data_IF_368922740694
#
_entry.id   IF_368922740694
#
_cell.length_a   1.000
_cell.length_b   1.000
_cell.length_c   1.000
_cell.angle_alpha   90.00
_cell.angle_beta   90.00
_cell.angle_gamma   90.00
#
_symmetry.space_group_name_H-M   'P 1'
#
loop_
_entity.id
_entity.type
_entity.pdbx_description
1 polymer ?
#
# COMPACT_ATOMS: atom_id res chain seq x y z
N UNK A 1 -11.14 4.88 10.30
CA UNK A 1 -10.46 5.60 8.77
C UNK A 1 -10.46 4.79 7.82
N UNK A 2 -11.46 5.70 6.78
CA UNK A 2 -12.33 4.87 5.50
C UNK A 2 -11.43 3.68 5.14
N UNK A 3 -10.10 3.84 4.75
CA UNK A 3 -9.26 2.77 4.71
C UNK A 3 -9.82 1.21 4.91
N UNK A 4 -9.69 1.28 6.40
CA UNK A 4 -9.44 0.46 7.23
C UNK A 4 -10.47 -0.25 7.67
N UNK A 5 -11.80 1.03 7.34
CA UNK A 5 -13.12 0.02 7.14
C UNK A 5 -13.67 -0.65 6.02
N UNK A 6 -12.65 -0.30 4.69
CA UNK A 6 -12.82 -1.24 3.60
C UNK A 6 -12.23 -2.25 4.17
N UNK A 7 -10.87 -2.56 4.47
CA UNK A 7 -10.60 -3.73 4.59
C UNK A 7 -11.17 -4.55 5.22
N UNK A 8 -11.46 -4.60 6.19
CA UNK A 8 -12.61 -5.29 7.62
C UNK A 8 -13.72 -5.61 6.58
N UNK A 9 -14.62 -4.55 5.89
CA UNK A 9 -15.74 -5.15 4.98
C UNK A 9 -15.36 -6.18 3.95
N UNK A 10 -14.48 -5.85 3.40
CA UNK A 10 -13.68 -6.48 2.27
C UNK A 10 -12.61 -8.20 2.82
N UNK A 11 -12.40 -8.06 3.76
CA UNK A 11 -12.08 -9.57 4.13
C UNK A 11 -12.54 -10.33 5.03
N UNK A 12 -13.98 -9.92 5.55
CA UNK A 12 -15.16 -10.59 5.72
C UNK A 12 -14.64 -10.98 7.59
N UNK A 13 -13.85 -9.50 7.88
CA UNK A 13 -13.52 -9.53 9.74
C UNK A 13 -12.32 -10.09 9.84
N UNK A 14 -11.42 -11.14 9.03
CA UNK A 14 -10.20 -11.67 9.02
C UNK A 14 -9.40 -10.10 9.47
N UNK A 15 -9.73 -9.23 9.64
CA UNK A 15 -9.25 -7.91 9.97
C UNK A 15 -9.59 -7.49 11.23
N UNK A 16 -8.87 -7.79 12.57
CA UNK A 16 -9.37 -7.48 13.99
C UNK A 16 -8.71 -5.32 13.84
N UNK A 17 -9.07 -5.45 15.05
CA UNK A 17 -8.12 -3.96 14.93
C UNK A 17 -7.13 -3.86 14.87
N UNK A 18 -6.22 -2.49 13.92
CA UNK A 18 -5.18 -2.67 12.99
C UNK A 18 -4.14 -2.09 14.60
N UNK A 19 -3.13 -2.82 14.24
CA UNK A 19 -1.70 -2.47 15.29
C UNK A 19 -1.10 -1.27 14.89
N UNK A 20 -1.19 -0.70 15.44
CA UNK A 20 -0.33 0.95 15.14
C UNK A 20 1.67 0.55 15.64
N UNK A 21 2.16 -0.18 14.44
CA UNK A 21 3.53 -0.30 15.09
C UNK A 21 4.77 1.44 14.64
N UNK A 22 5.32 1.47 16.16
CA UNK A 22 5.85 2.70 16.22
C UNK A 22 7.34 1.77 16.79
N UNK A 23 8.50 2.87 17.33
CA UNK A 23 9.43 2.68 17.70
C UNK A 23 9.50 2.13 19.46
N UNK A 24 8.56 2.26 20.00
CA UNK A 24 8.25 1.34 21.13
C UNK A 24 8.22 -0.24 21.07
N UNK A 25 7.15 -0.47 19.88
CA UNK A 25 7.08 -1.87 19.78
C UNK A 25 6.92 -2.52 18.52
N UNK A 26 7.97 -2.17 18.08
CA UNK A 26 8.45 -2.28 16.25
C UNK A 26 9.45 -4.40 16.51
N UNK A 27 10.02 -4.01 18.03
CA UNK A 27 10.93 -5.27 18.34
C UNK A 27 10.25 -6.53 18.64
N UNK A 28 9.16 -6.14 19.07
CA UNK A 28 7.53 -7.00 19.25
C UNK A 28 7.76 -7.83 18.01
N UNK A 29 7.29 -7.01 16.78
CA UNK A 29 7.41 -7.66 15.42
C UNK A 29 8.39 -8.27 14.92
N UNK A 30 9.58 -7.51 15.17
CA UNK A 30 10.77 -8.04 14.47
C UNK A 30 11.77 -7.84 14.95
N UNK A 31 12.08 -9.30 15.74
CA UNK A 31 12.75 -9.46 16.96
C UNK A 31 14.34 -9.32 16.34
N UNK A 32 14.87 -9.49 15.12
CA UNK A 32 15.53 -9.04 14.46
C UNK A 32 16.09 -7.66 13.99
N UNK A 33 15.06 -7.06 14.15
CA UNK A 33 15.57 -5.22 13.46
C UNK A 33 17.17 -4.56 13.98
N UNK A 34 17.81 -4.28 12.90
CA UNK A 34 19.18 -3.49 13.14
C UNK A 34 18.73 -2.24 13.73
N UNK A 35 19.57 -1.96 14.73
CA UNK A 35 19.96 -1.06 15.72
C UNK A 35 19.49 0.38 14.62
N UNK A 36 20.29 0.60 13.64
CA UNK A 36 20.24 1.28 12.53
C UNK A 36 18.77 2.19 12.27
N UNK A 37 18.12 1.28 12.34
CA UNK A 37 16.04 1.73 12.30
C UNK A 37 16.44 3.15 12.71
N UNK A 38 16.47 2.99 13.86
CA UNK A 38 15.97 3.98 15.11
C UNK A 38 16.91 5.49 15.09
N UNK A 39 17.81 4.61 13.57
CA UNK A 39 18.55 6.16 13.15
C UNK A 39 18.14 7.02 11.88
N UNK A 40 17.10 6.13 11.55
CA UNK A 40 16.82 6.80 10.02
C UNK A 40 15.71 7.70 9.97
N UNK A 41 15.84 8.64 9.38
CA UNK A 41 15.49 10.39 9.52
C UNK A 41 13.72 10.68 9.31
N UNK A 42 13.23 9.55 8.51
CA UNK A 42 11.52 10.06 8.59
C UNK A 42 11.06 8.48 8.32
N UNK A 43 9.92 8.40 8.60
CA UNK A 43 8.94 7.55 8.14
C UNK A 43 8.92 6.55 7.26
N UNK A 44 8.99 7.24 5.75
CA UNK A 44 8.69 6.64 4.57
C UNK A 44 9.62 5.55 4.71
N UNK A 45 11.09 5.77 5.26
CA UNK A 45 11.93 4.78 4.80
C UNK A 45 12.02 3.73 5.67
N UNK A 46 11.40 4.19 7.42
CA UNK A 46 11.16 3.42 8.26
C UNK A 46 9.56 2.51 7.54
N UNK A 47 9.03 2.69 7.23
CA UNK A 47 7.72 1.55 6.19
C UNK A 47 8.54 0.95 4.90
N UNK A 48 9.47 1.51 4.24
CA UNK A 48 10.06 0.61 3.04
C UNK A 48 10.91 -0.66 4.26
N UNK A 49 11.51 -0.71 5.08
CA UNK A 49 11.75 -1.26 5.64
C UNK A 49 11.07 -2.63 6.29
N UNK A 50 9.97 -2.03 7.09
CA UNK A 50 8.79 -2.50 7.96
C UNK A 50 8.24 -3.64 7.08
N UNK A 51 7.68 -3.44 5.57
CA UNK A 51 6.61 -3.93 5.12
C UNK A 51 7.13 -5.33 4.96
N UNK A 52 8.36 -5.63 4.15
CA UNK A 52 9.03 -7.06 3.86
C UNK A 52 9.82 -7.51 5.12
N UNK A 53 10.21 -7.18 6.74
CA UNK A 53 10.71 -7.79 7.43
C UNK A 53 8.82 -8.28 8.27
N UNK A 54 7.79 -7.57 7.89
CA UNK A 54 6.68 -8.00 8.51
C UNK A 54 6.26 -9.34 7.28
N UNK A 55 6.48 -9.07 6.56
CA UNK A 55 5.80 -10.27 5.24
C UNK A 55 7.00 -11.78 5.40
N UNK A 56 8.28 -11.62 6.03
CA UNK A 56 9.26 -12.47 6.34
C UNK A 56 9.01 -13.32 7.93
N UNK A 57 8.30 -12.28 8.71
CA UNK A 57 8.54 -12.81 10.32
C UNK A 57 6.81 -13.49 10.07
N UNK A 58 5.96 -12.79 9.90
CA UNK A 58 4.38 -13.41 9.63
C UNK A 58 3.83 -14.08 8.69
N UNK A 59 4.19 -13.38 7.47
CA UNK A 59 3.56 -13.92 6.25
C UNK A 59 1.87 -12.86 5.90
N UNK A 60 1.53 -12.85 4.76
CA UNK A 60 0.00 -12.49 4.30
C UNK A 60 0.22 -11.23 3.84
N UNK A 61 -0.27 -10.50 4.03
CA UNK A 61 -0.54 -9.43 2.64
C UNK A 61 -0.22 -7.60 3.49
N UNK A 62 0.66 -6.69 3.03
CA UNK A 62 1.42 -5.87 3.41
C UNK A 62 0.28 -4.70 1.99
N UNK A 63 -0.47 -3.38 2.52
CA UNK A 63 -1.24 -2.24 1.59
C UNK A 63 -0.31 -1.18 2.11
N UNK A 64 -0.21 0.11 1.26
CA UNK A 64 0.06 1.18 1.35
C UNK A 64 -1.72 1.60 2.33
N UNK A 65 -1.49 2.42 3.19
CA UNK A 65 -2.68 2.62 3.85
C UNK A 65 -2.98 3.41 3.31
N UNK A 66 -3.23 4.51 2.26
CA UNK A 66 -4.14 5.08 0.90
C UNK A 66 -5.01 4.12 0.74
N UNK A 67 -4.49 2.61 0.09
CA UNK A 67 -6.10 1.91 -0.80
C UNK A 67 -7.11 1.88 0.02
N UNK A 68 -8.10 1.30 -1.02
CA UNK A 68 -9.77 1.40 -0.56
C UNK A 68 -9.98 -0.15 -1.31
N UNK A 69 -10.24 -0.70 -0.47
CA UNK A 69 -10.76 -1.93 -1.14
C UNK A 69 -12.15 -1.54 -1.47
N UNK A 70 -12.77 -2.17 -2.85
CA UNK A 70 -13.83 -1.82 -3.56
C UNK A 70 -14.49 -3.58 -3.72
N UNK A 71 -13.95 -4.46 -3.49
CA UNK A 71 -14.25 -5.50 -4.21
C UNK A 71 -13.77 -6.46 -2.48
N UNK A 72 -14.24 -7.75 -2.61
CA UNK A 72 -13.47 -9.31 -1.60
C UNK A 72 -12.58 -9.36 -1.94
N UNK A 73 -11.67 -9.23 -0.48
CA UNK A 73 -10.20 -9.68 -0.84
C UNK A 73 -9.95 -11.09 -0.78
N UNK A 74 -11.07 -11.81 -0.95
CA UNK A 74 -10.48 -13.56 -0.65
C UNK A 74 -9.99 -13.72 -1.65
N UNK A 75 -10.24 -13.62 -3.16
CA UNK A 75 -8.98 -14.02 -4.14
C UNK A 75 -7.55 -13.61 -4.30
N UNK A 76 -7.06 -12.48 -3.52
CA UNK A 76 -5.88 -12.50 -3.11
C UNK A 76 -5.05 -12.97 -1.88
N UNK A 77 -6.30 -13.13 -0.88
CA UNK A 77 -6.16 -13.65 0.33
C UNK A 77 -5.25 -15.47 0.07
N UNK A 78 -6.31 -16.16 -0.61
CA UNK A 78 -6.13 -17.49 -1.02
C UNK A 78 -4.76 -17.64 -2.06
N UNK A 79 -4.11 -16.57 -2.66
CA UNK A 79 -2.81 -16.55 -3.09
C UNK A 79 -1.79 -16.40 -1.94
N UNK A 80 -2.20 -16.11 -0.68
CA UNK A 80 -1.04 -15.78 0.45
C UNK A 80 -0.69 -17.36 1.01
N UNK A 81 -1.45 -18.12 0.44
CA UNK A 81 -1.82 -19.82 1.46
C UNK A 81 -0.50 -20.42 0.65
N UNK A 82 -0.20 -20.25 -1.01
CA UNK A 82 0.60 -20.97 -1.90
C UNK A 82 1.52 -20.51 -2.27
N UNK A 83 1.64 -19.40 -2.42
CA UNK A 83 2.86 -18.10 -3.19
C UNK A 83 3.41 -17.87 -2.65
N UNK A 84 4.46 -17.35 -2.57
CA UNK A 84 5.92 -16.58 -1.73
C UNK A 84 6.20 -15.51 -2.17
N UNK A 85 5.41 -15.00 -3.10
CA UNK A 85 5.74 -13.33 -3.44
C UNK A 85 4.51 -13.35 -4.17
N UNK A 86 3.55 -12.07 -3.76
CA UNK A 86 2.17 -11.79 -4.70
C UNK A 86 2.61 -10.20 -4.22
N UNK A 87 1.87 -9.66 -5.95
CA UNK A 87 2.05 -8.17 -6.19
C UNK A 87 1.45 -7.75 -7.41
N UNK A 88 1.76 -6.57 -7.91
CA UNK A 88 1.33 -6.35 -9.14
C UNK A 88 2.16 -5.47 -9.96
N UNK A 89 2.28 -5.21 -11.46
CA UNK A 89 3.13 -4.51 -12.75
C UNK A 89 2.42 -4.18 -13.09
N UNK A 90 3.01 -2.96 -13.93
CA UNK A 90 2.34 -2.47 -15.01
C UNK A 90 1.74 -3.45 -16.27
N UNK A 91 3.33 -3.84 -16.52
CA UNK A 91 2.77 -4.66 -17.91
C UNK A 91 2.87 -6.32 -17.76
N UNK A 92 2.27 -7.00 -18.43
CA UNK A 92 2.86 -8.41 -18.18
C UNK A 92 1.59 -9.58 -18.35
N UNK A 93 1.25 -11.19 -18.50
CA UNK A 93 0.52 -11.33 -18.81
C UNK A 93 0.31 -11.67 -17.39
N UNK A 94 -1.43 -11.75 -16.93
CA UNK A 94 -1.70 -12.21 -15.63
C UNK A 94 -1.24 -13.47 -14.60
N UNK A 95 -1.29 -13.08 -13.47
CA UNK A 95 -0.72 -14.32 -12.86
C UNK A 95 0.52 -15.30 -13.13
N UNK A 96 1.39 -15.00 -14.08
CA UNK A 96 2.96 -14.96 -14.26
C UNK A 96 3.67 -14.83 -13.07
N UNK A 97 4.85 -15.08 -13.27
CA UNK A 97 6.01 -14.69 -12.48
C UNK A 97 6.09 -13.22 -12.51
N UNK A 98 6.32 -12.40 -11.05
CA UNK A 98 6.56 -11.64 -11.21
C UNK A 98 7.79 -10.86 -11.79
N UNK A 99 7.95 -9.49 -12.16
CA UNK A 99 9.48 -9.06 -12.87
C UNK A 99 10.14 -8.26 -11.49
N UNK A 100 10.98 -7.85 -12.26
CA UNK A 100 12.11 -7.01 -10.99
C UNK A 100 11.06 -5.75 -10.85
N UNK A 101 10.33 -5.19 -11.99
CA UNK A 101 9.41 -4.30 -11.95
C UNK A 101 8.19 -4.25 -11.39
N UNK A 102 7.95 -4.64 -10.18
CA UNK A 102 6.91 -4.86 -9.68
C UNK A 102 6.63 -3.93 -8.59
N UNK A 103 5.38 -3.42 -7.95
CA UNK A 103 4.88 -2.28 -7.13
C UNK A 103 4.95 -2.87 -5.64
N UNK A 104 5.74 -2.38 -4.56
CA UNK A 104 6.03 -2.52 -3.43
C UNK A 104 4.81 -2.15 -2.56
N UNK A 105 3.85 -1.30 -2.98
CA UNK A 105 2.72 -0.58 -2.56
C UNK A 105 1.40 -1.49 -1.83
N UNK A 106 1.62 -2.87 -2.69
CA UNK A 106 0.84 -3.88 -2.06
C UNK A 106 1.58 -5.29 -2.17
N UNK A 107 2.18 -5.91 -1.58
CA UNK A 107 2.55 -7.12 -1.72
C UNK A 107 2.29 -8.42 -0.56
N UNK A 108 2.40 -9.77 -0.80
CA UNK A 108 2.16 -10.61 -0.11
C UNK A 108 2.90 -11.87 0.05
N UNK A 109 2.60 -13.12 0.44
CA UNK A 109 2.95 -14.06 0.62
C UNK A 109 2.64 -14.78 1.70
N UNK A 110 3.35 -15.85 1.11
CA UNK A 110 3.27 -17.21 3.04
C UNK A 110 3.97 -16.57 3.58
N UNK A 111 3.89 -16.80 5.09
CA UNK A 111 4.90 -17.28 6.16
C UNK A 111 5.44 -18.11 5.67
N UNK A 112 7.24 -17.98 5.98
CA UNK A 112 8.60 -18.46 5.21
C UNK A 112 8.95 -18.22 3.84
N UNK A 113 8.05 -17.78 3.30
CA UNK A 113 8.77 -17.34 2.22
C UNK A 113 10.00 -17.38 2.13
N UNK A 114 10.85 -17.49 1.32
CA UNK A 114 11.98 -17.53 1.12
C UNK A 114 12.92 -16.40 0.60
N UNK A 115 11.38 -15.92 -0.25
CA UNK A 115 11.71 -14.16 -1.64
C UNK A 115 11.77 -13.45 -0.29
N UNK A 116 10.61 -13.39 0.87
CA UNK A 116 10.98 -12.30 1.62
C UNK A 116 12.04 -12.34 2.64
N UNK A 117 12.45 -13.69 3.13
CA UNK A 117 13.80 -14.20 3.52
C UNK A 117 14.73 -13.27 2.95
N UNK A 118 14.86 -13.41 1.52
CA UNK A 118 16.05 -12.88 1.13
C UNK A 118 16.01 -11.39 1.21
N UNK A 119 14.51 -10.73 0.32
CA UNK A 119 14.57 -9.34 0.68
C UNK A 119 15.10 -8.50 1.56
N UNK A 120 14.51 -9.22 3.41
CA UNK A 120 15.08 -8.99 3.90
C UNK A 120 15.97 -8.77 4.74
N UNK A 121 16.90 -9.86 4.12
CA UNK A 121 18.69 -9.93 4.46
C UNK A 121 19.32 -9.03 3.86
N UNK A 122 18.77 -8.46 2.11
CA UNK A 122 19.41 -7.56 1.30
C UNK A 122 19.27 -6.28 1.89
N UNK A 123 17.91 -6.02 2.56
CA UNK A 123 17.69 -4.64 3.33
C UNK A 123 18.60 -4.25 4.40
N UNK A 124 18.79 -5.53 5.30
CA UNK A 124 19.23 -5.03 6.48
C UNK A 124 21.00 -4.97 6.01
N UNK A 125 21.48 -6.03 5.31
CA UNK A 125 22.88 -5.73 4.52
C UNK A 125 23.04 -4.41 3.85
N UNK A 126 22.25 -3.66 3.40
CA UNK A 126 22.35 -2.19 3.00
C UNK A 126 21.65 -1.10 3.85
N UNK A 127 21.08 -1.68 5.15
CA UNK A 127 20.88 -0.54 6.34
C UNK A 127 22.25 -0.48 6.96
N UNK A 128 22.72 -1.54 7.02
CA UNK A 128 24.01 -1.72 8.08
C UNK A 128 25.74 -1.55 6.80
N UNK A 129 25.35 -1.19 6.17
CA UNK A 129 26.14 -0.18 5.50
C UNK A 129 26.85 0.74 5.75
N UNK A 130 28.12 0.85 6.20
CA UNK A 130 28.52 2.19 6.95
C UNK A 130 28.73 3.76 5.61
N UNK A 131 28.61 4.91 6.27
CA UNK A 131 28.40 5.85 5.06
C UNK A 131 30.24 5.68 4.59
N UNK A 132 30.07 5.67 3.10
CA UNK A 132 31.59 5.80 2.67
C UNK A 132 31.56 7.55 2.17
N UNK A 133 32.78 7.78 1.70
CA UNK A 133 32.87 9.40 1.00
C UNK A 133 32.29 9.48 -0.04
N UNK A 134 31.58 8.50 -0.68
CA UNK A 134 31.41 8.46 -1.99
C UNK A 134 29.66 8.15 -2.50
N UNK A 135 28.85 8.87 -2.63
CA UNK A 135 27.74 8.93 -3.32
C UNK A 135 26.60 9.02 -2.51
N UNK A 136 25.99 10.57 -3.46
CA UNK A 136 24.87 11.04 -2.79
C UNK A 136 23.48 10.20 -3.94
N UNK A 137 22.87 9.69 -2.69
CA UNK A 137 21.69 8.57 -3.19
C UNK A 137 21.68 7.10 -2.53
N UNK A 138 22.80 7.25 -2.17
CA UNK A 138 23.13 5.25 -0.96
C UNK A 138 22.41 5.64 0.20
N UNK A 139 21.70 4.35 0.80
CA UNK A 139 21.05 4.14 1.91
C UNK A 139 22.56 3.67 2.69
N UNK A 140 22.85 4.86 3.37
CA UNK A 140 23.66 3.96 4.99
C UNK A 140 23.79 5.05 5.82
N UNK A 141 24.44 4.83 6.80
CA UNK A 141 24.33 4.83 8.25
C UNK A 141 26.01 5.02 9.00
N UNK A 142 25.87 6.11 9.59
CA UNK A 142 27.40 6.28 9.94
C UNK A 142 27.76 5.55 11.37
N UNK A 143 29.35 5.51 11.52
CA UNK A 143 29.77 4.53 12.73
C UNK A 143 29.01 5.15 14.09
N UNK A 144 29.05 6.56 13.95
CA UNK A 144 29.07 7.39 15.00
C UNK A 144 26.96 7.24 15.05
N UNK A 145 26.52 6.57 16.40
CA UNK A 145 25.47 6.39 16.98
C UNK A 145 24.45 7.36 16.88
N UNK A 146 25.18 8.89 17.22
CA UNK A 146 24.56 9.92 17.39
C UNK A 146 24.16 10.91 16.19
N UNK A 147 24.70 10.35 15.25
CA UNK A 147 24.06 10.79 13.46
C UNK A 147 23.41 10.35 12.82
N UNK A 148 22.16 10.77 12.71
CA UNK A 148 21.35 10.03 11.66
C UNK A 148 21.44 9.51 10.60
N UNK A 149 20.85 7.78 9.75
CA UNK A 149 21.51 7.79 8.63
C UNK A 149 20.91 8.31 7.33
N UNK A 150 21.33 8.21 6.53
CA UNK A 150 21.08 9.09 5.12
C UNK A 150 20.16 7.61 4.37
N UNK A 151 19.33 8.05 4.31
CA UNK A 151 18.21 7.20 3.67
C UNK A 151 17.17 7.31 2.38
N UNK A 152 17.40 7.50 1.23
CA UNK A 152 17.23 8.70 0.07
C UNK A 152 15.72 7.67 -0.24
N UNK A 153 14.43 8.66 -0.52
CA UNK A 153 13.40 7.96 -0.73
C UNK A 153 13.37 6.92 -1.83
N UNK A 154 12.74 5.64 -1.41
CA UNK A 154 12.33 4.54 -2.15
C UNK A 154 13.77 3.32 -2.22
N UNK A 155 15.19 4.43 -1.08
CA UNK A 155 16.31 3.47 -1.57
C UNK A 155 16.39 2.02 -0.97
N UNK A 156 15.39 1.81 0.58
CA UNK A 156 15.32 0.71 1.31
C UNK A 156 14.01 -0.09 0.50
N UNK A 157 13.45 0.49 -0.10
CA UNK A 157 12.24 -0.32 -0.71
C UNK A 157 12.43 -0.71 -1.85
N UNK A 158 12.18 -0.37 -3.26
CA UNK A 158 12.16 -0.66 -4.45
C UNK A 158 13.98 -0.50 -5.03
N UNK A 159 14.84 -0.02 -4.25
CA UNK A 159 15.97 0.41 -4.37
C UNK A 159 16.63 -0.41 -3.98
N UNK A 160 16.52 -1.12 -3.18
CA UNK A 160 17.57 -2.65 -2.71
C UNK A 160 16.17 -3.64 -3.46
N UNK A 161 14.95 -3.68 -3.22
CA UNK A 161 13.93 -5.04 -3.25
C UNK A 161 14.20 -5.51 -4.60
N UNK A 162 14.27 -4.40 -6.28
CA UNK A 162 14.02 -5.06 -7.37
C UNK A 162 15.31 -5.68 -7.75
N UNK A 163 16.89 -4.80 -7.40
CA UNK A 163 18.02 -5.56 -7.53
C UNK A 163 18.45 -7.16 -7.29
N UNK A 164 17.93 -7.11 -5.53
CA UNK A 164 17.86 -7.96 -5.17
C UNK A 164 16.88 -9.24 -5.59
N UNK A 165 15.52 -8.91 -5.96
CA UNK A 165 14.54 -10.17 -6.40
C UNK A 165 15.08 -10.44 -7.98
N UNK A 166 15.40 -9.29 -8.48
CA UNK A 166 16.24 -9.75 -9.83
C UNK A 166 17.70 -10.90 -9.53
N UNK A 167 18.35 -10.48 -8.66
CA UNK A 167 19.44 -11.28 -8.28
C UNK A 167 18.83 -13.02 -8.20
N UNK A 168 17.72 -12.64 -7.09
CA UNK A 168 17.29 -13.95 -6.65
C UNK A 168 16.27 -15.24 -7.90
N UNK A 169 16.17 -14.38 -8.64
CA UNK A 169 15.50 -14.87 -10.02
C UNK A 169 16.35 -15.46 -10.58
N UNK A 170 17.90 -14.93 -10.78
CA UNK A 170 18.87 -15.63 -11.77
C UNK A 170 19.46 -16.95 -10.63
N UNK A 171 19.19 -17.27 -9.77
CA UNK A 171 19.88 -17.96 -8.70
C UNK A 171 19.18 -19.66 -9.06
N UNK A 172 18.37 -19.55 -9.89
CA UNK A 172 17.31 -20.56 -10.09
C UNK A 172 16.67 -21.71 -9.25
N UNK A 173 16.66 -20.60 -7.61
CA UNK A 173 15.83 -21.26 -6.72
C UNK A 173 13.86 -21.49 -7.29
N UNK A 174 13.80 -22.38 -6.52
CA UNK A 174 12.44 -22.49 -7.03
C UNK A 174 11.22 -22.32 -5.61
N UNK A 175 10.18 -20.95 -6.15
CA UNK A 175 9.72 -20.21 -5.18
C UNK A 175 8.19 -19.59 -6.44
N UNK A 176 7.02 -20.15 -5.59
CA UNK A 176 5.98 -19.55 -6.46
C UNK A 176 5.97 -17.88 -6.46
N UNK A 177 5.35 -17.23 -7.10
CA UNK A 177 4.87 -15.82 -7.44
C UNK A 177 3.82 -15.68 -8.26
N UNK A 178 3.48 -14.65 -8.06
CA UNK A 178 2.00 -14.43 -8.77
C UNK A 178 1.96 -12.93 -8.90
N UNK A 179 2.10 -12.65 -10.34
CA UNK A 179 1.67 -10.50 -10.55
C UNK A 179 0.45 -10.99 -11.29
N UNK A 180 -0.41 -9.65 -10.78
CA UNK A 180 -1.67 -8.93 -11.31
C UNK A 180 -0.74 -7.87 -12.39
N UNK A 181 -1.18 -7.92 -13.78
CA UNK A 181 -0.74 -7.32 -14.69
C UNK A 181 -1.42 -6.97 -15.06
N UNK A 182 -1.37 -5.65 -16.70
CA UNK A 182 -2.38 -5.31 -17.59
C UNK A 182 -3.46 -4.85 -16.78
N UNK A 183 -4.53 -5.20 -17.47
CA UNK A 183 -6.53 -5.32 -17.01
C UNK A 183 -6.30 -5.67 -15.48
N UNK A 184 -5.54 -6.51 -14.99
CA UNK A 184 -5.35 -6.80 -13.65
C UNK A 184 -4.93 -6.07 -12.75
N UNK A 185 -3.74 -5.69 -13.28
CA UNK A 185 -2.70 -4.41 -12.60
C UNK A 185 -4.02 -3.56 -11.41
N UNK A 186 -3.13 -3.00 -10.53
CA UNK A 186 -3.42 -1.87 -10.07
C UNK A 186 -2.44 -0.65 -9.84
N UNK A 187 -2.03 -0.54 -11.54
CA UNK A 187 -1.81 0.59 -11.73
C UNK A 187 -2.16 1.84 -11.98
N UNK A 188 -2.75 2.95 -11.00
CA UNK A 188 -3.46 4.17 -11.65
C UNK A 188 -3.75 4.49 -12.77
N UNK A 189 -3.28 4.55 -13.74
CA UNK A 189 -3.10 4.45 -15.39
C UNK A 189 -4.49 4.11 -15.95
N UNK A 190 -4.77 2.95 -15.24
CA UNK A 190 -6.37 2.93 -15.64
C UNK A 190 -7.14 3.50 -14.68
N UNK A 191 -7.36 4.61 -14.34
CA UNK A 191 -8.56 5.29 -13.36
C UNK A 191 -9.79 5.19 -13.66
N UNK A 192 -9.65 5.34 -15.32
CA UNK A 192 -11.17 5.27 -15.87
C UNK A 192 -11.74 3.69 -16.02
N UNK A 193 -10.91 2.29 -15.72
CA UNK A 193 -11.72 0.97 -15.35
C UNK A 193 -11.93 0.94 -13.62
N UNK A 194 -11.64 1.69 -12.70
CA UNK A 194 -12.03 1.91 -11.44
C UNK A 194 -13.53 2.73 -11.20
N UNK A 195 -13.89 3.57 -12.05
CA UNK A 195 -15.16 4.41 -12.25
C UNK A 195 -15.74 3.08 -13.11
N UNK A 196 -15.58 2.63 -13.49
CA UNK A 196 -17.17 1.87 -14.57
C UNK A 196 -17.15 0.38 -14.38
N UNK A 197 -16.30 -0.07 -13.39
CA UNK A 197 -16.44 -1.32 -12.78
C UNK A 197 -17.32 -1.76 -11.19
N UNK A 198 -17.52 -0.22 -11.00
CA UNK A 198 -18.91 -0.03 -10.25
C UNK A 198 -19.91 -0.44 -11.04
N UNK A 199 -20.65 -1.67 -10.35
CA UNK A 199 -21.95 -2.53 -11.01
C UNK A 199 -22.98 -1.44 -11.11
N UNK A 200 -23.34 -1.39 -12.47
CA UNK A 200 -24.09 -0.23 -13.93
C UNK A 200 -24.67 0.47 -13.17
N UNK A 201 -24.44 2.06 -13.78
CA UNK A 201 -25.44 3.40 -13.92
C UNK A 201 -26.61 2.85 -13.25
N UNK A 202 -27.44 1.80 -14.09
CA UNK A 202 -28.58 1.53 -14.26
C UNK A 202 -29.80 1.18 -12.91
N UNK A 203 -28.67 0.97 -11.71
CA UNK A 203 -29.36 0.99 -10.56
C UNK A 203 -29.11 2.02 -9.34
N UNK A 204 -30.68 2.22 -9.14
CA UNK A 204 -30.15 3.60 -7.84
C UNK A 204 -29.44 3.48 -6.79
N UNK A 205 -28.96 2.20 -6.79
CA UNK A 205 -27.87 1.55 -5.56
C UNK A 205 -26.35 1.98 -5.78
N UNK A 206 -26.01 1.53 -7.15
CA UNK A 206 -25.03 2.06 -8.39
C UNK A 206 -24.57 3.58 -7.70
N UNK A 207 -25.87 4.30 -7.91
CA UNK A 207 -26.08 5.95 -8.09
C UNK A 207 -25.46 5.96 -6.68
N UNK A 208 -26.56 5.62 -5.66
CA UNK A 208 -26.28 6.05 -4.39
C UNK A 208 -25.04 5.62 -3.28
N UNK A 209 -24.36 4.60 -4.06
CA UNK A 209 -22.96 4.14 -3.85
C UNK A 209 -21.91 5.15 -4.43
N UNK A 210 -22.00 5.73 -5.33
CA UNK A 210 -20.80 6.80 -6.04
C UNK A 210 -21.20 7.90 -5.19
N UNK A 211 -22.60 8.50 -5.00
CA UNK A 211 -23.14 9.65 -4.37
C UNK A 211 -22.59 8.90 -2.61
N UNK A 212 -22.77 7.82 -2.43
CA UNK A 212 -22.04 8.11 -0.56
C UNK A 212 -20.54 8.00 -0.98
N UNK A 213 -20.15 7.52 -1.83
CA UNK A 213 -17.96 7.69 -1.70
C UNK A 213 -18.16 9.57 -2.01
N UNK A 214 -18.75 10.27 -2.08
CA UNK A 214 -19.04 11.35 -2.80
C UNK A 214 -19.08 12.34 -1.48
N UNK A 215 -20.11 12.03 -1.06
CA UNK A 215 -20.66 12.24 0.39
C UNK A 215 -20.01 11.94 1.36
N UNK A 216 -19.12 10.84 1.10
CA UNK A 216 -18.21 10.40 2.30
C UNK A 216 -17.06 11.64 2.38
N UNK A 217 -16.67 11.36 1.30
CA UNK A 217 -15.55 12.22 1.06
C UNK A 217 -15.97 14.33 1.63
N UNK A 218 -17.47 14.56 1.66
CA UNK A 218 -17.46 15.78 1.73
C UNK A 218 -17.97 16.08 3.45
N UNK A 219 -18.71 14.87 4.05
CA UNK A 219 -18.81 14.98 5.70
C UNK A 219 -17.25 15.11 6.19
N UNK A 220 -16.23 14.47 5.54
CA UNK A 220 -15.10 14.65 5.75
C UNK A 220 -14.53 15.52 6.05
N UNK A 221 -14.73 16.78 4.41
CA UNK A 221 -14.05 18.15 4.47
C UNK A 221 -14.86 19.41 5.49
N UNK A 222 -16.05 18.52 5.86
CA UNK A 222 -16.68 19.66 6.37
C UNK A 222 -17.58 19.34 8.00
N UNK A 223 -16.12 19.34 9.01
CA UNK A 223 -17.51 19.52 10.71
C UNK A 223 -17.56 20.73 10.47
N UNK A 224 -18.55 21.39 10.36
CA UNK A 224 -19.70 22.00 11.61
C UNK A 224 -20.96 22.73 10.87
N UNK A 225 -21.98 22.70 10.90
CA UNK A 225 -22.56 21.64 11.93
C UNK A 225 -24.24 21.75 11.07
N UNK A 226 -24.55 20.11 11.01
CA UNK A 226 -26.17 19.99 11.42
C UNK A 226 -25.85 18.42 11.52
N UNK A 227 -27.20 17.87 12.56
CA UNK A 227 -26.64 16.58 13.20
C UNK A 227 -26.02 16.51 13.90
N UNK A 228 -26.88 16.38 15.09
CA UNK A 228 -25.65 16.39 16.81
C UNK A 228 -25.02 15.30 17.31
N UNK A 229 -24.38 16.29 18.03
CA UNK A 229 -23.49 15.01 19.57
C UNK A 229 -22.06 14.94 19.36
N UNK A 230 -21.42 16.05 19.77
CA UNK A 230 -19.98 16.11 20.88
C UNK A 230 -18.57 15.54 20.33
N UNK A 231 -17.98 16.44 19.89
CA UNK A 231 -16.46 15.98 19.65
C UNK A 231 -15.44 15.06 20.94
N UNK A 232 -14.47 14.47 19.70
CA UNK A 232 -13.04 14.76 20.51
C UNK A 232 -12.30 14.37 18.90
N UNK A 233 -10.37 15.10 19.52
CA UNK A 233 -9.36 14.80 18.77
C UNK A 233 -9.16 15.52 17.93
N UNK A 234 -8.67 16.70 17.88
CA UNK A 234 -7.67 17.10 16.97
C UNK A 234 -6.32 16.95 16.64
N UNK A 235 -5.69 17.07 15.84
CA UNK A 235 -4.36 16.87 15.03
C UNK A 235 -4.11 15.48 13.65
N UNK A 236 -4.71 16.21 12.96
CA UNK A 236 -3.76 15.79 11.53
C UNK A 236 -4.64 16.61 10.12
N UNK A 237 -4.14 18.07 9.85
CA UNK A 237 -4.89 17.87 8.81
C UNK A 237 -5.20 17.71 7.45
N UNK A 238 -6.11 16.60 7.24
CA UNK A 238 -5.96 16.81 5.66
C UNK A 238 -6.36 18.00 4.76
N UNK A 239 -5.60 17.89 3.56
CA UNK A 239 -6.06 18.56 2.64
C UNK A 239 -6.71 17.93 1.50
N UNK A 240 -8.31 17.52 1.14
CA UNK A 240 -8.30 17.05 0.11
C UNK A 240 -8.64 18.08 -1.16
N UNK A 241 -7.97 18.21 -2.04
CA UNK A 241 -8.18 18.85 -3.43
C UNK A 241 -8.93 18.32 -4.43
N UNK A 242 -10.31 18.72 -4.44
CA UNK A 242 -11.13 17.87 -4.95
C UNK A 242 -11.39 18.70 -6.35
N UNK A 243 -11.12 18.46 -7.52
CA UNK A 243 -10.81 19.33 -8.95
C UNK A 243 -12.38 18.63 -9.95
N UNK A 244 -13.47 19.27 -10.12
CA UNK A 244 -14.55 18.94 -10.51
C UNK A 244 -14.33 19.15 -11.93
N UNK A 245 -13.94 18.83 -12.97
CA UNK A 245 -14.47 19.27 -14.12
C UNK A 245 -15.70 18.80 -15.04
N UNK A 246 -16.62 19.44 -15.49
CA UNK A 246 -17.84 19.30 -15.87
C UNK A 246 -17.53 20.13 -17.54
N UNK A 247 -17.44 18.61 -18.40
CA UNK A 247 -17.64 18.39 -19.74
C UNK A 247 -19.09 18.76 -20.03
N UNK A 248 -19.61 19.21 -21.01
CA UNK A 248 -20.86 18.92 -21.81
C UNK A 248 -20.40 18.71 -23.35
N UNK A 249 -20.93 17.58 -23.65
CA UNK A 249 -21.11 16.89 -25.31
C UNK A 249 -22.80 17.57 -25.39
N UNK A 250 -23.08 18.57 -26.62
CA UNK A 250 -23.97 18.82 -27.32
C UNK A 250 -23.79 17.76 -28.46
N UNK A 251 -24.69 17.02 -28.54
CA UNK A 251 -24.89 16.13 -29.97
C UNK A 251 -26.18 16.69 -30.69
N UNK A 252 -26.03 17.10 -31.96
CA UNK A 252 -26.81 18.16 -32.63
C UNK A 252 -28.48 17.06 -32.87
N UNK A 253 -29.06 16.12 -32.50
CA UNK A 253 -30.34 15.80 -32.66
C UNK A 253 -31.00 14.85 -31.37
N UNK A 254 -30.28 15.55 -30.68
CA UNK A 254 -31.08 14.87 -29.03
C UNK A 254 -30.58 15.29 -27.83
N UNK A 255 -31.41 16.14 -27.02
CA UNK A 255 -30.81 16.62 -25.89
C UNK A 255 -30.59 15.09 -25.10
N UNK A 256 -29.20 14.94 -25.28
CA UNK A 256 -28.44 13.88 -24.21
C UNK A 256 -27.72 14.88 -23.17
N UNK A 257 -27.72 14.83 -22.31
CA UNK A 257 -26.91 15.58 -20.83
C UNK A 257 -25.72 14.42 -20.50
N UNK A 258 -24.85 13.83 -20.43
CA UNK A 258 -23.98 13.23 -20.32
C UNK A 258 -22.69 13.85 -19.26
N UNK A 259 -23.13 13.71 -18.22
CA UNK A 259 -21.77 14.51 -16.93
C UNK A 259 -21.30 13.88 -16.56
N UNK A 260 -19.51 14.14 -16.78
CA UNK A 260 -18.45 12.97 -16.63
C UNK A 260 -17.88 14.14 -15.24
N UNK A 261 -18.04 13.16 -14.21
CA UNK A 261 -17.43 13.55 -13.42
C UNK A 261 -15.82 12.98 -12.69
N UNK A 262 -14.78 13.87 -12.73
CA UNK A 262 -13.64 13.25 -12.42
C UNK A 262 -13.21 13.93 -11.20
N UNK A 263 -12.78 13.17 -10.32
CA UNK A 263 -12.25 13.25 -8.53
C UNK A 263 -10.71 12.98 -8.41
N UNK A 264 -10.25 13.59 -8.47
CA UNK A 264 -8.64 13.22 -7.71
C UNK A 264 -8.58 13.80 -6.62
N UNK A 265 -8.31 12.85 -5.58
CA UNK A 265 -7.87 12.69 -4.03
C UNK A 265 -6.17 12.52 -3.82
N UNK A 266 -5.76 14.16 -3.26
CA UNK A 266 -4.31 13.48 -3.22
C UNK A 266 -4.17 13.97 -1.72
N UNK A 267 -3.85 12.98 -1.01
CA UNK A 267 -3.85 12.72 0.59
C UNK A 267 -2.33 12.12 1.11
N UNK A 268 -1.49 13.02 1.87
CA UNK A 268 -0.91 13.62 2.41
C UNK A 268 -1.12 13.14 3.79
N UNK A 269 -0.45 11.88 3.64
CA UNK A 269 -1.05 10.97 5.64
C UNK A 269 0.76 10.50 5.70
N UNK A 270 1.15 11.61 6.89
CA UNK A 270 2.01 11.09 8.09
C UNK A 270 1.38 11.51 9.13
N UNK A 271 0.91 9.82 9.99
CA UNK A 271 1.66 8.73 10.61
C UNK A 271 1.60 7.36 9.86
N UNK A 272 2.68 6.33 9.65
CA UNK A 272 2.58 5.24 9.54
C UNK A 272 1.75 4.00 9.77
N UNK A 273 0.56 3.96 9.50
CA UNK A 273 -0.08 2.94 9.75
C UNK A 273 0.21 1.90 9.01
N UNK A 274 1.04 0.84 9.52
CA UNK A 274 1.18 -0.71 8.92
C UNK A 274 0.01 -1.39 9.31
N UNK A 275 -0.66 -1.78 8.00
CA UNK A 275 -2.10 -2.86 8.41
C UNK A 275 -1.43 -4.35 7.94
N UNK A 276 -1.54 -4.70 8.77
CA UNK A 276 -0.72 -6.14 8.47
C UNK A 276 -1.90 -7.50 8.66
N UNK A 277 -2.03 -7.90 7.41
CA UNK A 277 -2.78 -9.62 7.58
C UNK A 277 -1.99 -10.32 7.76
N UNK A 278 -2.03 -11.36 8.49
CA UNK A 278 -1.62 -12.47 8.53
C UNK A 278 -1.72 -13.50 8.02
N UNK A 279 -1.60 -14.37 7.65
CA UNK A 279 -2.07 -15.56 7.03
C UNK A 279 -3.20 -16.62 7.88
N UNK A 280 -3.11 -16.42 9.21
CA UNK A 280 -3.29 -17.08 10.57
C UNK A 280 -4.73 -16.55 11.02
N UNK A 281 -5.11 -15.16 9.92
CA UNK A 281 -6.67 -14.64 10.44
C UNK A 281 -5.92 -13.79 11.63
N UNK A 282 -4.60 -14.12 12.39
CA UNK A 282 -4.08 -12.74 13.72
C UNK A 282 -3.70 -11.89 12.63
N UNK A 283 -4.02 -10.54 13.57
CA UNK A 283 -2.90 -9.23 13.17
C UNK A 283 -1.89 -9.09 13.72
N UNK A 284 -0.91 -8.54 13.10
CA UNK A 284 0.24 -7.65 13.08
C UNK A 284 0.34 -6.17 13.15
#
# INVERSE_FOLDING_TARGET
MLNVESWRRHTHGLCQEPVLINDQNVKKWIPDLPEEYFRMPAPAPKSDLIRYALLYHHGGLYMDADFVAVKDMDPILALLHTHDFVSYQEKGEPGQVCSAAFSSNLIGGRRGSPVFKFLWERQKEKLRKKCGHTNPGEACCPENARRQCTVPWAALGEGVTHPAFNELLKTGEIFETFCFADEWSFVPDHFAYSVEHIPSKDTAEGLENALNLVCMLREYASRSPICGGKKLFQDSLLRVYIYVYIYTHIHTHTLSLSIYIYIYIYTYIFPIKVVFLTNTGRLV
#
